data_IF_027928876171
#
_entry.id   IF_027928876171
#
_cell.length_a   1.000
_cell.length_b   1.000
_cell.length_c   1.000
_cell.angle_alpha   90.00
_cell.angle_beta   90.00
_cell.angle_gamma   90.00
#
_symmetry.space_group_name_H-M   'P 1'
#
loop_
_entity.id
_entity.type
_entity.pdbx_description
1 polymer ?
#
# COMPACT_ATOMS: atom_id res chain seq x y z
N UNK A 1 -13.13 -12.69 -14.39
CA UNK A 1 -14.57 -12.12 -13.91
C UNK A 1 -14.04 -11.76 -11.98
N UNK A 2 -14.39 -10.65 -12.16
CA UNK A 2 -14.01 -10.27 -10.76
C UNK A 2 -15.14 -10.08 -10.30
N UNK A 3 -16.14 -10.02 -10.15
CA UNK A 3 -17.28 -9.39 -9.95
C UNK A 3 -18.89 -11.01 -10.91
N UNK A 4 -19.02 -11.79 -10.33
CA UNK A 4 -20.09 -12.31 -10.74
C UNK A 4 -21.37 -12.84 -10.13
N UNK A 5 -22.51 -11.94 -10.22
CA UNK A 5 -23.63 -12.12 -9.59
C UNK A 5 -24.83 -13.08 -10.56
N UNK A 6 -25.47 -14.35 -10.07
CA UNK A 6 -26.60 -15.03 -10.43
C UNK A 6 -27.75 -15.36 -9.80
N UNK A 7 -28.64 -14.68 -9.82
CA UNK A 7 -29.86 -15.42 -9.02
C UNK A 7 -29.68 -15.07 -7.68
N UNK A 8 -29.66 -13.71 -7.14
CA UNK A 8 -29.02 -13.05 -5.94
C UNK A 8 -27.94 -13.60 -5.52
N UNK A 9 -26.85 -14.44 -6.02
CA UNK A 9 -25.94 -14.94 -5.52
C UNK A 9 -24.55 -14.34 -5.80
N UNK A 10 -23.73 -14.48 -5.22
CA UNK A 10 -22.01 -13.93 -5.25
C UNK A 10 -21.71 -14.69 -4.85
N UNK A 11 -20.62 -15.07 -6.66
CA UNK A 11 -19.42 -16.01 -6.54
C UNK A 11 -18.25 -15.70 -6.69
N UNK A 12 -17.39 -16.52 -6.34
CA UNK A 12 -15.88 -16.18 -6.04
C UNK A 12 -15.21 -15.92 -7.86
N UNK A 13 -13.82 -14.86 -7.65
CA UNK A 13 -13.34 -14.47 -9.12
C UNK A 13 -13.00 -15.68 -9.16
N UNK A 14 -13.04 -15.70 -10.64
CA UNK A 14 -12.58 -16.83 -11.39
C UNK A 14 -11.49 -16.05 -12.71
N UNK A 15 -10.39 -16.65 -12.99
CA UNK A 15 -9.29 -16.35 -14.30
C UNK A 15 -10.20 -17.27 -15.46
N UNK A 16 -10.49 -16.51 -16.35
CA UNK A 16 -11.24 -17.07 -18.00
C UNK A 16 -10.11 -16.69 -18.85
N UNK A 17 -9.72 -18.27 -19.28
CA UNK A 17 -8.92 -17.62 -20.86
C UNK A 17 -9.27 -16.76 -21.50
N UNK A 18 -8.61 -15.93 -22.39
CA UNK A 18 -9.43 -15.50 -23.58
C UNK A 18 -9.59 -16.10 -24.18
N UNK A 19 -10.75 -16.36 -24.96
CA UNK A 19 -11.36 -17.08 -26.26
C UNK A 19 -12.32 -18.20 -25.62
N UNK A 20 -12.56 -18.04 -24.59
CA UNK A 20 -13.83 -18.57 -23.58
C UNK A 20 -15.17 -17.62 -23.42
N UNK A 21 -16.15 -18.53 -23.89
CA UNK A 21 -17.35 -17.71 -23.61
C UNK A 21 -17.82 -16.17 -24.07
N UNK A 22 -18.94 -15.51 -24.41
CA UNK A 22 -19.59 -14.35 -24.99
C UNK A 22 -18.57 -13.42 -24.43
N UNK A 23 -17.55 -13.31 -23.35
CA UNK A 23 -17.32 -12.16 -22.80
C UNK A 23 -16.14 -12.12 -23.81
N UNK A 24 -15.68 -13.07 -24.41
CA UNK A 24 -14.64 -12.94 -25.62
C UNK A 24 -14.80 -12.35 -27.04
N UNK A 25 -15.88 -12.05 -27.11
CA UNK A 25 -15.98 -11.35 -28.44
C UNK A 25 -16.39 -10.04 -27.78
N UNK A 26 -16.43 -9.43 -26.75
CA UNK A 26 -16.64 -7.74 -26.43
C UNK A 26 -15.22 -7.63 -26.37
N UNK A 27 -14.21 -8.53 -25.64
CA UNK A 27 -12.41 -8.19 -25.71
C UNK A 27 -12.49 -8.19 -26.79
N UNK A 28 -12.24 -9.07 -27.70
CA UNK A 28 -11.97 -9.32 -29.40
C UNK A 28 -12.52 -8.31 -30.16
N UNK A 29 -14.08 -7.54 -30.35
CA UNK A 29 -14.07 -6.57 -31.08
C UNK A 29 -14.30 -4.84 -30.73
N UNK A 30 -14.53 -5.48 -29.23
CA UNK A 30 -14.02 -3.53 -28.74
C UNK A 30 -15.35 -3.29 -28.91
N UNK A 31 -16.49 -3.80 -28.77
CA UNK A 31 -17.99 -3.31 -29.13
C UNK A 31 -19.06 -4.41 -28.61
N UNK A 32 -20.41 -3.19 -28.12
CA UNK A 32 -21.85 -4.00 -27.09
C UNK A 32 -21.57 -5.31 -28.14
N UNK A 33 -21.82 -6.75 -27.99
CA UNK A 33 -22.67 -8.17 -28.28
C UNK A 33 -23.74 -8.06 -27.55
N UNK A 34 -24.36 -8.12 -28.18
CA UNK A 34 -25.94 -8.81 -28.02
C UNK A 34 -26.30 -10.02 -28.60
N UNK A 35 -26.57 -10.74 -27.74
CA UNK A 35 -27.12 -12.19 -27.64
C UNK A 35 -28.98 -11.97 -27.02
N UNK A 36 -29.47 -12.12 -28.38
CA UNK A 36 -31.04 -12.37 -28.56
C UNK A 36 -31.87 -13.70 -27.89
N UNK A 37 -31.16 -14.60 -28.20
CA UNK A 37 -31.53 -16.43 -28.08
C UNK A 37 -30.50 -17.14 -28.04
N UNK A 38 -29.33 -17.06 -26.81
CA UNK A 38 -28.19 -18.10 -26.91
C UNK A 38 -27.96 -19.23 -27.59
N UNK A 39 -29.25 -20.19 -26.96
CA UNK A 39 -29.40 -21.72 -27.65
C UNK A 39 -29.39 -21.77 -28.94
N UNK A 40 -30.14 -20.77 -29.54
CA UNK A 40 -30.45 -21.04 -31.14
C UNK A 40 -29.34 -20.33 -31.85
N UNK A 41 -28.59 -19.21 -31.10
CA UNK A 41 -27.04 -18.62 -32.06
C UNK A 41 -25.99 -19.40 -31.84
N UNK A 42 -25.83 -20.16 -30.51
CA UNK A 42 -24.32 -21.04 -29.77
C UNK A 42 -23.76 -21.24 -31.06
N UNK A 43 -24.20 -21.92 -31.74
CA UNK A 43 -23.60 -22.87 -32.57
C UNK A 43 -23.13 -22.00 -34.05
N UNK A 44 -23.47 -21.23 -33.90
CA UNK A 44 -22.78 -20.13 -34.66
C UNK A 44 -21.32 -19.22 -34.26
N UNK A 45 -21.38 -19.53 -33.02
CA UNK A 45 -20.46 -18.43 -32.37
C UNK A 45 -18.90 -19.25 -32.74
N UNK A 46 -18.29 -18.34 -32.86
CA UNK A 46 -16.97 -18.39 -32.55
C UNK A 46 -15.97 -18.70 -31.47
N UNK A 47 -16.64 -19.50 -30.05
CA UNK A 47 -16.46 -19.23 -29.28
C UNK A 47 -16.87 -20.89 -28.30
N UNK A 48 -16.04 -20.78 -27.49
CA UNK A 48 -16.14 -22.31 -26.56
C UNK A 48 -17.35 -22.29 -25.18
N UNK A 49 -17.97 -22.79 -25.38
CA UNK A 49 -19.34 -22.59 -24.56
C UNK A 49 -18.45 -22.63 -23.27
N UNK A 50 -19.25 -21.58 -22.42
CA UNK A 50 -18.60 -21.03 -20.77
C UNK A 50 -19.71 -20.90 -20.00
N UNK A 51 -20.73 -21.60 -18.84
CA UNK A 51 -21.64 -21.08 -18.08
C UNK A 51 -20.35 -21.15 -16.71
N UNK A 52 -21.30 -20.05 -16.31
CA UNK A 52 -20.72 -19.28 -14.97
C UNK A 52 -22.02 -19.27 -14.06
N UNK A 53 -21.58 -19.32 -12.82
CA UNK A 53 -22.78 -19.03 -11.74
C UNK A 53 -23.76 -19.86 -11.41
N UNK A 54 -24.70 -20.53 -11.38
CA UNK A 54 -25.40 -21.46 -10.76
C UNK A 54 -25.44 -22.44 -12.05
N UNK A 55 -24.79 -22.45 -12.84
CA UNK A 55 -25.01 -24.10 -13.78
C UNK A 55 -26.20 -23.80 -14.65
N UNK A 56 -27.06 -22.86 -14.71
CA UNK A 56 -28.27 -22.92 -15.80
C UNK A 56 -27.59 -21.84 -16.51
N UNK A 57 -27.82 -22.43 -17.43
CA UNK A 57 -27.28 -21.18 -19.43
C UNK A 57 -28.40 -20.54 -19.32
N UNK A 58 -27.94 -18.81 -19.46
CA UNK A 58 -28.54 -17.97 -20.55
C UNK A 58 -29.61 -17.98 -21.55
N UNK A 59 -30.60 -17.14 -21.58
CA UNK A 59 -31.00 -17.68 -22.92
C UNK A 59 -31.31 -16.11 -23.68
N UNK A 60 -30.78 -14.85 -22.93
CA UNK A 60 -30.31 -13.92 -23.96
C UNK A 60 -29.26 -13.10 -22.81
N UNK A 61 -28.12 -12.43 -23.60
CA UNK A 61 -27.33 -12.07 -22.96
C UNK A 61 -26.63 -10.65 -23.62
N UNK A 62 -25.92 -9.72 -22.89
CA UNK A 62 -25.94 -8.45 -22.91
C UNK A 62 -24.43 -8.10 -22.91
N UNK A 63 -23.48 -7.44 -23.27
CA UNK A 63 -22.07 -7.45 -23.26
C UNK A 63 -21.36 -5.89 -23.55
N UNK A 64 -21.25 -4.67 -22.78
CA UNK A 64 -21.00 -3.63 -23.69
C UNK A 64 -19.30 -3.39 -22.88
N UNK A 65 -18.01 -3.21 -23.36
CA UNK A 65 -16.95 -2.77 -23.51
C UNK A 65 -17.00 -1.50 -22.26
N UNK A 66 -15.82 -1.29 -21.64
CA UNK A 66 -15.63 -0.08 -20.58
C UNK A 66 -14.04 0.11 -20.95
N UNK A 67 -14.24 1.66 -21.87
CA UNK A 67 -13.17 2.02 -22.54
C UNK A 67 -13.01 3.51 -22.11
N UNK A 68 -11.46 3.75 -22.24
CA UNK A 68 -11.05 4.86 -22.32
C UNK A 68 -9.85 5.54 -23.48
N UNK A 69 -10.66 6.12 -24.11
CA UNK A 69 -10.33 6.46 -25.25
C UNK A 69 -9.96 5.02 -26.49
N UNK A 70 -8.78 4.39 -26.94
CA UNK A 70 -8.38 3.03 -27.14
C UNK A 70 -8.09 1.96 -26.21
N UNK A 71 -8.21 2.66 -25.08
CA UNK A 71 -8.12 1.32 -24.09
C UNK A 71 -9.57 0.58 -23.74
N UNK A 72 -9.08 -0.49 -23.33
CA UNK A 72 -9.85 -1.99 -22.88
C UNK A 72 -9.72 -1.95 -21.49
N UNK A 73 -10.64 -1.43 -20.35
CA UNK A 73 -10.32 -1.45 -18.95
C UNK A 73 -11.02 -2.72 -18.68
N UNK A 74 -12.08 -3.21 -19.12
CA UNK A 74 -12.99 -3.94 -18.84
C UNK A 74 -13.89 -4.23 -19.77
N UNK A 75 -14.99 -5.29 -19.01
CA UNK A 75 -16.26 -5.14 -19.62
C UNK A 75 -17.76 -5.20 -18.32
N UNK A 76 -19.00 -4.72 -18.68
CA UNK A 76 -19.52 -5.08 -17.91
C UNK A 76 -21.00 -6.14 -19.15
N UNK A 77 -21.22 -6.85 -18.58
CA UNK A 77 -22.19 -8.16 -18.82
C UNK A 77 -23.47 -8.28 -18.14
N UNK A 78 -24.74 -8.07 -18.30
CA UNK A 78 -25.73 -8.62 -18.14
C UNK A 78 -26.38 -9.70 -18.94
N UNK A 79 -27.20 -10.90 -18.25
CA UNK A 79 -27.74 -12.20 -18.79
C UNK A 79 -29.23 -12.14 -18.48
N UNK A 80 -30.11 -13.35 -19.21
CA UNK A 80 -31.43 -13.43 -18.99
C UNK A 80 -31.26 -15.03 -19.01
N UNK A 81 -32.43 -15.57 -18.39
CA UNK A 81 -32.73 -16.81 -18.66
C UNK A 81 -34.05 -16.75 -19.53
N UNK A 82 -34.52 -15.90 -20.32
CA UNK A 82 -35.05 -15.80 -21.16
C UNK A 82 -34.65 -15.49 -22.18
N UNK A 83 -35.33 -15.37 -23.38
CA UNK A 83 -34.97 -14.81 -25.03
C UNK A 83 -35.40 -14.06 -25.15
N UNK A 84 -35.08 -12.61 -25.89
CA UNK A 84 -35.33 -11.12 -26.06
C UNK A 84 -35.14 -10.64 -24.93
N UNK A 85 -34.94 -10.34 -24.00
CA UNK A 85 -35.46 -9.70 -22.40
C UNK A 85 -34.29 -8.55 -22.77
N UNK A 86 -33.41 -8.76 -23.29
CA UNK A 86 -32.90 -7.24 -23.59
C UNK A 86 -33.02 -6.11 -25.10
N UNK A 87 -33.40 -5.19 -25.27
CA UNK A 87 -33.45 -3.95 -26.13
C UNK A 87 -32.29 -3.26 -26.63
N UNK A 88 -32.84 -1.98 -27.49
CA UNK A 88 -31.70 -1.15 -27.72
C UNK A 88 -31.48 0.08 -26.88
N UNK A 89 -32.53 -0.13 -25.98
CA UNK A 89 -32.67 0.98 -24.87
C UNK A 89 -32.02 0.48 -23.80
N UNK A 90 -32.06 -0.42 -23.37
CA UNK A 90 -30.95 -1.86 -22.50
C UNK A 90 -29.65 -1.86 -22.56
N UNK A 91 -29.09 -1.81 -24.38
CA UNK A 91 -27.28 -2.13 -24.64
C UNK A 91 -27.08 -0.67 -24.36
N UNK A 92 -28.15 0.85 -25.06
CA UNK A 92 -27.46 2.24 -24.12
C UNK A 92 -27.69 2.24 -23.01
N UNK A 93 -28.27 1.90 -21.98
CA UNK A 93 -28.51 2.19 -20.59
C UNK A 93 -26.96 1.80 -19.92
N UNK A 94 -26.91 0.23 -20.50
CA UNK A 94 -25.50 -0.57 -20.27
C UNK A 94 -24.16 0.18 -20.40
N UNK A 95 -24.16 0.89 -21.87
CA UNK A 95 -23.01 1.24 -22.05
C UNK A 95 -22.39 2.94 -21.77
N UNK A 96 -23.72 3.17 -21.62
CA UNK A 96 -23.59 4.35 -20.56
C UNK A 96 -22.82 4.45 -19.18
N UNK A 97 -23.79 3.10 -18.37
CA UNK A 97 -22.89 2.92 -17.29
C UNK A 97 -22.02 2.51 -17.71
N UNK A 98 -21.25 1.60 -18.15
CA UNK A 98 -20.03 1.44 -18.84
C UNK A 98 -19.35 2.36 -18.96
N UNK A 99 -19.44 2.94 -19.81
CA UNK A 99 -18.15 4.05 -19.78
C UNK A 99 -18.37 4.95 -18.31
N UNK A 100 -19.09 5.07 -17.85
CA UNK A 100 -18.91 6.08 -16.40
C UNK A 100 -18.48 5.14 -15.00
N UNK A 101 -18.34 3.74 -15.41
CA UNK A 101 -17.31 2.98 -14.80
C UNK A 101 -15.77 2.69 -15.50
N UNK A 102 -16.08 2.71 -16.55
CA UNK A 102 -14.29 2.84 -17.04
C UNK A 102 -13.87 4.17 -16.48
N UNK A 103 -14.26 5.48 -16.18
CA UNK A 103 -13.61 6.49 -16.07
C UNK A 103 -13.64 6.35 -14.11
N UNK A 104 -14.53 6.50 -13.47
CA UNK A 104 -14.27 5.68 -12.51
C UNK A 104 -12.99 5.08 -12.03
N UNK A 105 -13.20 4.17 -12.70
CA UNK A 105 -11.90 2.96 -12.52
C UNK A 105 -10.43 3.65 -13.10
N UNK A 106 -10.57 4.80 -13.57
CA UNK A 106 -9.75 4.83 -14.44
C UNK A 106 -8.65 5.96 -13.91
N UNK A 107 -9.49 6.76 -12.91
CA UNK A 107 -9.37 7.95 -11.94
C UNK A 107 -8.91 7.02 -10.80
N UNK A 108 -9.32 5.78 -10.49
CA UNK A 108 -9.21 5.37 -9.07
C UNK A 108 -7.71 4.48 -9.56
N UNK A 109 -7.28 3.67 -10.15
CA UNK A 109 -5.98 3.52 -11.08
C UNK A 109 -5.35 4.81 -10.93
N UNK A 110 -5.13 5.74 -11.52
CA UNK A 110 -4.18 7.08 -11.43
C UNK A 110 -4.21 7.32 -10.47
N UNK A 111 -4.91 7.87 -9.36
CA UNK A 111 -5.05 7.96 -8.02
C UNK A 111 -4.08 7.07 -7.21
N UNK A 112 -4.11 5.66 -7.54
CA UNK A 112 -3.70 4.54 -6.40
C UNK A 112 -2.21 4.55 -7.21
N UNK A 113 -2.00 5.12 -8.28
CA UNK A 113 -0.39 4.90 -8.83
C UNK A 113 0.29 6.17 -8.29
N UNK A 114 -0.23 7.45 -8.12
CA UNK A 114 0.18 8.69 -7.96
C UNK A 114 0.11 8.50 -6.36
N UNK A 115 -0.51 7.29 -5.75
CA UNK A 115 0.06 6.91 -4.29
C UNK A 115 1.32 6.60 -3.99
N UNK A 116 1.32 5.73 -5.25
CA UNK A 116 2.44 4.55 -5.05
C UNK A 116 3.77 5.34 -5.23
N UNK A 117 3.31 6.17 -6.58
CA UNK A 117 4.68 7.23 -6.47
C UNK A 117 5.13 8.64 -5.64
N UNK A 118 4.10 8.40 -4.70
CA UNK A 118 4.67 9.23 -3.80
C UNK A 118 4.87 8.91 -2.01
N UNK A 119 4.51 7.30 -1.83
CA UNK A 119 5.10 6.71 -0.98
C UNK A 119 5.92 7.02 -0.29
N UNK A 120 7.31 7.61 -0.78
CA UNK A 120 8.50 7.90 -0.41
C UNK A 120 8.97 9.39 -0.28
N UNK A 121 9.53 9.26 1.02
CA UNK A 121 10.04 10.37 0.57
C UNK A 121 11.55 10.87 -0.09
N UNK A 122 11.34 11.71 -0.73
CA UNK A 122 12.09 12.25 -2.01
C UNK A 122 13.55 12.15 -1.04
N UNK A 123 13.86 13.38 -0.28
CA UNK A 123 14.92 13.36 0.20
C UNK A 123 16.11 12.39 0.77
N UNK A 124 15.27 11.48 1.86
CA UNK A 124 15.78 10.17 2.43
C UNK A 124 15.38 8.36 1.80
N UNK A 125 14.49 8.82 0.52
CA UNK A 125 14.22 7.66 0.07
C UNK A 125 13.54 6.83 0.78
N UNK A 126 13.52 6.74 2.22
CA UNK A 126 12.61 5.81 2.68
C UNK A 126 11.19 5.93 3.23
N UNK A 127 10.38 5.39 3.40
CA UNK A 127 8.53 5.67 3.23
C UNK A 127 8.36 6.89 3.83
N UNK A 128 7.51 7.44 3.27
CA UNK A 128 7.02 9.00 4.03
C UNK A 128 5.93 8.81 5.32
N UNK A 129 5.57 9.57 5.96
CA UNK A 129 4.70 9.19 6.89
C UNK A 129 3.34 8.81 7.27
N UNK A 130 2.49 9.32 5.88
CA UNK A 130 1.62 8.28 5.35
C UNK A 130 1.50 6.75 5.45
N UNK A 131 2.55 6.14 4.36
CA UNK A 131 3.00 4.99 4.45
C UNK A 131 3.98 4.47 5.75
N UNK A 132 4.16 4.70 6.35
CA UNK A 132 4.89 4.30 7.52
C UNK A 132 3.85 4.04 8.59
N UNK A 133 2.46 4.85 8.86
CA UNK A 133 1.45 4.27 9.35
C UNK A 133 0.48 3.47 9.39
N UNK A 134 0.56 3.21 7.86
CA UNK A 134 -0.32 2.06 7.21
C UNK A 134 0.27 0.84 7.06
N UNK A 135 1.85 1.10 7.34
CA UNK A 135 2.81 -0.25 7.50
C UNK A 135 2.58 -0.73 8.82
N UNK A 136 3.10 0.42 10.19
CA UNK A 136 2.48 -0.24 11.11
C UNK A 136 1.20 -0.72 11.85
N UNK A 137 0.20 -0.69 11.08
CA UNK A 137 -1.03 -0.85 11.09
C UNK A 137 -1.36 -2.52 10.45
N UNK A 138 -0.35 -2.30 9.09
CA UNK A 138 -0.37 -3.99 9.15
C UNK A 138 0.36 -4.47 9.34
N UNK A 139 1.22 -4.55 10.37
CA UNK A 139 2.22 -5.33 10.81
C UNK A 139 1.55 -5.75 12.05
N UNK A 140 0.57 -5.09 12.72
CA UNK A 140 0.25 -5.20 13.81
C UNK A 140 -0.96 -6.37 13.66
N UNK A 141 -1.43 -5.63 12.66
CA UNK A 141 -2.77 -6.93 12.29
C UNK A 141 -2.07 -8.13 11.54
N UNK A 142 -0.83 -8.14 11.21
CA UNK A 142 -0.11 -9.34 11.27
C UNK A 142 0.06 -10.13 12.55
N UNK A 143 1.17 -9.44 13.32
CA UNK A 143 1.20 -10.06 14.43
C UNK A 143 0.38 -10.26 14.92
N UNK A 144 -1.17 -9.69 15.14
CA UNK A 144 -2.12 -10.45 15.87
C UNK A 144 -2.41 -11.68 15.69
N UNK A 145 -2.65 -11.92 14.03
CA UNK A 145 -3.27 -13.11 13.70
C UNK A 145 -1.98 -14.13 13.80
N UNK A 146 -0.38 -13.72 13.90
CA UNK A 146 0.59 -14.74 13.79
C UNK A 146 1.01 -15.47 15.44
N UNK A 147 0.16 -14.30 15.94
CA UNK A 147 0.48 -13.99 17.26
C UNK A 147 2.09 -14.01 17.80
N UNK A 148 2.75 -13.11 16.90
CA UNK A 148 4.30 -12.71 17.14
C UNK A 148 3.75 -11.26 17.33
N UNK A 149 5.16 -10.98 18.04
CA UNK A 149 5.55 -9.94 18.80
C UNK A 149 6.05 -8.66 17.10
N UNK A 150 5.64 -7.38 17.27
CA UNK A 150 6.21 -6.27 16.75
C UNK A 150 6.38 -4.88 17.52
N UNK A 151 7.56 -4.74 17.53
CA UNK A 151 8.48 -3.30 17.62
C UNK A 151 8.45 -2.39 16.85
N UNK A 152 8.18 -1.17 17.54
CA UNK A 152 8.09 0.04 17.10
C UNK A 152 9.33 1.12 17.79
N UNK A 153 9.82 1.66 16.98
CA UNK A 153 11.35 2.34 17.11
C UNK A 153 10.95 3.82 16.59
N UNK A 154 10.68 4.85 17.91
CA UNK A 154 10.25 6.36 17.36
C UNK A 154 11.51 6.93 17.64
N UNK A 155 12.43 7.88 16.55
CA UNK A 155 13.93 8.29 16.27
C UNK A 155 14.04 9.90 16.08
N UNK A 156 14.48 10.83 16.95
CA UNK A 156 14.33 11.90 16.69
C UNK A 156 15.56 12.85 16.64
N UNK A 157 16.39 13.93 16.11
CA UNK A 157 17.77 14.05 15.80
C UNK A 157 17.54 15.28 16.71
N UNK A 158 18.03 15.31 17.71
CA UNK A 158 18.59 15.73 19.19
C UNK A 158 19.11 17.35 18.48
N UNK A 159 18.28 18.25 18.89
CA UNK A 159 18.22 19.84 18.65
C UNK A 159 18.92 20.19 17.32
N UNK A 160 18.49 19.80 16.48
CA UNK A 160 18.48 19.35 14.64
C UNK A 160 18.34 20.80 14.30
N UNK A 161 17.77 21.76 14.23
CA UNK A 161 16.72 22.69 14.37
C UNK A 161 18.96 23.66 14.49
N UNK A 162 19.35 23.89 15.67
CA UNK A 162 20.29 24.61 16.20
C UNK A 162 21.62 23.61 15.31
N UNK A 163 21.56 22.29 14.98
CA UNK A 163 22.68 22.02 14.35
C UNK A 163 22.44 22.66 13.00
N UNK A 164 21.33 22.77 12.24
CA UNK A 164 21.22 23.18 10.57
C UNK A 164 21.58 24.72 11.16
N UNK A 165 21.21 25.47 12.02
CA UNK A 165 21.62 27.04 12.39
C UNK A 165 23.03 26.64 12.66
N UNK A 166 23.39 26.18 12.43
CA UNK A 166 25.41 25.93 12.65
C UNK A 166 26.02 25.86 11.39
N UNK A 167 25.70 24.49 10.73
CA UNK A 167 26.33 23.97 9.96
C UNK A 167 25.33 23.93 8.50
N UNK A 168 24.23 24.65 8.32
CA UNK A 168 23.63 24.91 7.24
C UNK A 168 22.63 23.65 6.96
N UNK A 169 21.67 23.89 6.34
CA UNK A 169 20.53 22.88 5.79
C UNK A 169 21.12 21.95 4.62
N UNK A 170 21.85 22.09 3.84
CA UNK A 170 22.61 21.01 3.43
C UNK A 170 23.33 19.98 3.67
N UNK A 171 24.25 20.80 5.17
CA UNK A 171 24.61 19.46 6.08
C UNK A 171 23.77 18.83 7.04
N UNK A 172 22.41 19.63 7.05
CA UNK A 172 21.66 18.88 7.81
C UNK A 172 20.66 17.83 6.61
N UNK A 173 20.49 18.03 5.79
CA UNK A 173 19.88 16.69 4.68
C UNK A 173 20.72 15.56 4.56
N UNK A 174 22.12 15.50 5.00
CA UNK A 174 23.18 14.88 4.48
C UNK A 174 23.09 14.48 5.66
N UNK A 175 22.89 14.83 7.35
CA UNK A 175 22.29 13.78 8.53
C UNK A 175 21.51 13.19 8.64
N UNK A 176 20.01 13.64 7.41
CA UNK A 176 19.18 12.93 7.57
C UNK A 176 19.24 11.49 6.59
N UNK A 177 19.96 11.50 5.41
CA UNK A 177 20.73 10.49 4.94
C UNK A 177 21.40 9.82 5.58
N UNK A 178 22.46 9.83 6.42
CA UNK A 178 23.30 9.34 7.36
C UNK A 178 22.28 8.17 8.24
N UNK A 179 21.57 8.97 8.89
CA UNK A 179 20.66 8.26 9.88
C UNK A 179 19.85 7.20 9.21
N UNK A 180 19.47 7.49 8.41
CA UNK A 180 18.87 6.04 7.12
C UNK A 180 19.46 4.92 6.97
N UNK A 181 21.02 5.61 6.18
CA UNK A 181 22.21 4.52 6.29
C UNK A 181 22.50 4.10 7.55
N UNK A 182 22.23 4.47 8.33
CA UNK A 182 22.62 3.54 9.73
C UNK A 182 21.46 2.82 10.11
N UNK A 183 20.37 3.23 9.76
CA UNK A 183 19.32 2.40 10.09
C UNK A 183 19.26 1.14 9.04
N UNK A 184 19.16 1.32 7.74
CA UNK A 184 19.39 0.59 6.83
C UNK A 184 20.13 -0.98 7.37
N UNK A 185 21.62 -0.73 7.32
CA UNK A 185 22.53 -1.13 8.08
C UNK A 185 21.93 -2.34 9.21
N UNK A 186 21.14 -2.15 10.18
CA UNK A 186 20.63 -3.22 11.14
C UNK A 186 19.11 -3.59 10.76
N UNK A 187 18.26 -3.17 10.29
CA UNK A 187 17.04 -3.74 9.53
C UNK A 187 17.23 -4.85 8.63
N UNK A 188 16.32 -5.39 9.10
CA UNK A 188 16.33 -6.65 8.00
C UNK A 188 15.04 -6.48 6.76
N UNK A 189 14.86 -6.77 5.58
CA UNK A 189 13.93 -7.04 4.67
C UNK A 189 12.72 -7.01 4.73
N UNK A 190 12.64 -7.57 5.74
CA UNK A 190 11.00 -7.23 6.70
C UNK A 190 10.67 -6.68 7.21
N UNK A 191 11.30 -5.76 7.61
CA UNK A 191 11.22 -4.82 8.37
C UNK A 191 11.59 -3.46 7.73
N UNK A 192 10.35 -2.08 8.60
CA UNK A 192 10.25 -1.10 7.45
C UNK A 192 10.78 0.31 8.09
N UNK A 193 11.33 1.10 7.32
CA UNK A 193 11.71 2.33 7.67
C UNK A 193 11.07 2.99 7.13
N UNK A 194 10.82 4.42 7.44
CA UNK A 194 10.13 5.76 7.15
C UNK A 194 10.67 7.07 8.16
N UNK A 195 10.00 7.92 7.63
CA UNK A 195 10.03 9.81 7.66
C UNK A 195 9.05 9.81 8.06
N UNK A 196 8.84 10.20 9.99
CA UNK A 196 7.84 10.50 10.33
C UNK A 196 7.80 11.92 9.95
N UNK A 197 8.45 13.04 10.25
CA UNK A 197 8.68 14.33 10.75
C UNK A 197 9.69 14.86 9.93
N UNK A 198 9.91 16.17 10.12
CA UNK A 198 11.10 16.49 9.56
C UNK A 198 12.15 16.42 9.83
N UNK A 199 12.49 15.79 10.89
CA UNK A 199 13.52 15.46 11.96
C UNK A 199 13.45 14.05 12.73
N UNK A 200 12.44 13.44 12.29
CA UNK A 200 11.74 12.18 13.29
C UNK A 200 11.93 10.85 12.19
N UNK A 201 11.73 9.77 12.72
CA UNK A 201 12.18 8.72 11.35
C UNK A 201 10.93 7.62 12.81
N UNK A 202 10.55 6.46 12.53
CA UNK A 202 9.55 5.55 12.46
C UNK A 202 10.32 3.99 11.81
N UNK A 203 10.90 3.18 12.64
CA UNK A 203 11.41 1.75 12.35
C UNK A 203 10.34 0.37 12.95
N UNK A 204 9.43 0.07 12.41
CA UNK A 204 9.30 -1.41 12.34
C UNK A 204 9.71 -2.47 12.55
N UNK A 205 10.08 -2.87 13.44
CA UNK A 205 10.49 -4.47 12.94
C UNK A 205 9.49 -5.56 13.34
N UNK A 206 9.76 -6.38 12.34
CA UNK A 206 8.65 -7.38 12.25
C UNK A 206 9.36 -8.69 12.91
N UNK A 207 8.39 -9.41 13.58
CA UNK A 207 8.69 -10.42 14.74
C UNK A 207 9.55 -10.52 15.71
N UNK A 208 10.17 -8.98 16.42
CA UNK A 208 10.79 -8.61 17.20
C UNK A 208 10.59 -7.76 18.67
N UNK A 209 11.10 -8.81 19.78
CA UNK A 209 10.66 -8.55 20.83
C UNK A 209 11.43 -6.82 21.43
N UNK A 210 10.79 -6.79 22.26
CA UNK A 210 11.54 -5.43 23.07
C UNK A 210 13.21 -5.16 23.18
N UNK A 211 13.60 -6.21 23.69
CA UNK A 211 14.96 -6.58 23.73
C UNK A 211 15.99 -6.19 22.71
N UNK A 212 15.19 -6.79 21.16
CA UNK A 212 15.86 -6.92 20.02
C UNK A 212 15.57 -5.46 18.74
N UNK A 213 14.22 -5.06 19.31
CA UNK A 213 14.51 -3.53 19.07
C UNK A 213 15.53 -2.58 19.95
N UNK A 214 15.30 -2.87 21.06
CA UNK A 214 16.34 -1.89 21.92
C UNK A 214 18.42 -2.15 21.61
N UNK A 215 18.19 -3.23 21.07
CA UNK A 215 19.83 -4.04 20.36
C UNK A 215 19.80 -2.89 19.06
N UNK A 216 19.07 -3.10 18.24
CA UNK A 216 18.56 -2.54 16.90
C UNK A 216 18.76 -0.96 17.22
N UNK A 217 18.34 0.14 18.24
CA UNK A 217 18.17 0.95 18.58
C UNK A 217 19.59 1.72 18.90
N UNK A 218 20.36 1.31 19.68
CA UNK A 218 22.19 0.96 20.60
C UNK A 218 22.29 1.09 19.39
N UNK A 219 22.56 -0.07 18.47
CA UNK A 219 23.83 0.16 17.14
C UNK A 219 23.49 1.13 15.92
N UNK A 220 22.22 1.61 16.05
CA UNK A 220 21.74 2.59 14.75
C UNK A 220 22.50 3.94 15.44
N UNK A 221 22.83 4.04 16.73
CA UNK A 221 23.16 5.62 17.64
C UNK A 221 24.78 5.18 17.26
N UNK A 222 25.37 3.86 17.29
CA UNK A 222 26.33 3.56 17.73
C UNK A 222 26.67 3.90 15.99
N UNK A 223 26.81 3.15 15.37
CA UNK A 223 27.09 3.48 13.88
C UNK A 223 26.83 4.51 13.19
N UNK A 224 25.83 6.17 13.76
CA UNK A 224 25.82 7.53 13.58
C UNK A 224 26.76 7.84 13.56
N UNK A 225 27.54 7.86 15.24
CA UNK A 225 28.59 8.38 15.67
C UNK A 225 29.79 8.34 14.83
N UNK A 226 29.76 6.80 14.31
CA UNK A 226 30.77 6.22 14.01
C UNK A 226 31.15 6.79 12.51
N UNK A 227 29.48 7.13 11.75
CA UNK A 227 30.28 7.58 10.00
C UNK A 227 30.82 8.80 9.71
N UNK A 228 31.41 9.03 9.00
CA UNK A 228 31.88 10.11 8.65
C UNK A 228 31.11 11.36 7.98
N UNK A 229 31.30 12.97 8.72
CA UNK A 229 30.22 13.71 7.99
C UNK A 229 31.15 14.95 8.00
N UNK A 230 31.10 16.22 6.86
CA UNK A 230 32.33 16.60 6.46
C UNK A 230 31.10 18.18 5.88
N UNK A 231 31.84 19.09 6.70
CA UNK A 231 31.60 20.19 6.06
C UNK A 231 31.96 20.42 4.16
N UNK A 232 30.69 21.86 3.78
CA UNK A 232 31.52 21.91 2.54
C UNK A 232 32.77 22.27 1.86
N UNK A 233 33.79 22.24 2.71
CA UNK A 233 35.08 22.41 2.74
C UNK A 233 35.47 21.42 3.01
N UNK A 234 35.02 20.40 3.67
CA UNK A 234 35.68 19.15 3.46
C UNK A 234 35.76 18.36 5.02
N UNK A 235 36.03 19.28 5.64
CA UNK A 235 36.44 19.30 7.12
C UNK A 235 35.09 18.14 8.34
N UNK A 236 36.35 17.61 8.91
CA UNK A 236 35.25 16.47 9.53
C UNK A 236 34.44 17.66 10.95
N UNK A 237 32.77 17.38 11.19
CA UNK A 237 32.27 17.97 11.82
C UNK A 237 31.75 16.37 12.43
N UNK A 238 31.42 17.27 14.16
CA UNK A 238 30.53 16.55 15.07
C UNK A 238 29.42 15.95 14.08
N UNK A 239 28.42 15.06 14.63
CA UNK A 239 26.97 14.53 14.11
C UNK A 239 26.03 15.10 15.56
N UNK A 240 24.87 15.17 15.02
CA UNK A 240 24.04 15.10 16.25
C UNK A 240 23.63 14.05 16.66
N UNK A 241 23.44 13.97 18.07
CA UNK A 241 22.56 12.60 18.52
C UNK A 241 21.29 12.35 17.87
N UNK A 242 21.06 11.75 18.79
CA UNK A 242 19.56 10.82 18.98
C UNK A 242 19.21 10.12 19.61
N UNK A 243 17.73 10.55 20.22
CA UNK A 243 17.10 9.91 20.99
C UNK A 243 15.54 9.02 20.26
N UNK A 244 15.21 7.86 21.13
CA UNK A 244 14.88 7.04 20.85
C UNK A 244 13.61 6.68 21.79
N UNK A 245 12.48 6.15 21.37
CA UNK A 245 11.32 5.17 22.15
C UNK A 245 10.94 4.30 21.36
N UNK A 246 10.64 3.32 22.28
CA UNK A 246 10.29 1.89 21.97
C UNK A 246 9.25 1.44 22.66
N UNK A 247 8.52 0.82 22.12
CA UNK A 247 7.27 0.02 22.20
C UNK A 247 7.12 -1.32 21.54
N UNK A 248 6.29 -2.13 22.01
CA UNK A 248 6.44 -3.38 21.22
C UNK A 248 4.89 -4.06 21.33
N UNK A 249 4.02 -4.42 20.58
CA UNK A 249 3.30 -5.02 20.71
C UNK A 249 3.24 -6.71 20.61
N UNK A 250 2.70 -7.39 21.81
CA UNK A 250 1.20 -6.91 22.49
C UNK A 250 1.63 -6.59 23.89
N UNK A 251 2.61 -6.16 24.06
CA UNK A 251 3.22 -5.85 25.71
C UNK A 251 3.02 -4.60 25.99
N UNK A 252 3.36 -3.47 25.79
CA UNK A 252 3.24 -2.36 25.52
C UNK A 252 2.05 -1.68 25.30
N UNK A 253 1.36 -2.56 23.87
CA UNK A 253 0.05 -1.70 23.45
C UNK A 253 -0.58 -3.01 22.76
N UNK A 254 -2.48 -2.99 22.77
CA UNK A 254 -3.00 -3.60 21.76
C UNK A 254 -3.32 -3.76 20.53
N UNK A 255 -3.31 -2.05 20.34
CA UNK A 255 -3.04 -1.98 18.77
C UNK A 255 -2.37 -1.03 18.12
N UNK A 256 -2.25 -0.50 16.75
CA UNK A 256 -1.47 0.39 16.03
C UNK A 256 -1.31 1.41 16.41
N UNK A 257 -2.76 2.07 16.66
CA UNK A 257 -3.01 3.25 17.20
C UNK A 257 -2.30 3.93 18.67
N UNK A 258 -2.27 2.80 19.57
CA UNK A 258 -1.98 2.70 21.27
C UNK A 258 -0.34 2.36 20.99
N UNK A 259 0.25 1.93 20.46
CA UNK A 259 1.25 1.40 19.56
C UNK A 259 2.28 2.65 19.41
N UNK A 260 2.14 3.69 18.25
CA UNK A 260 2.83 4.78 18.50
C UNK A 260 2.33 5.80 19.46
N UNK A 261 1.15 6.18 20.44
CA UNK A 261 1.07 6.91 20.96
C UNK A 261 1.69 6.71 22.91
N UNK A 262 2.26 5.45 22.82
CA UNK A 262 3.71 4.60 23.82
C UNK A 262 4.81 4.71 23.24
N UNK A 263 5.40 4.20 22.34
CA UNK A 263 6.21 4.71 21.75
C UNK A 263 6.99 6.23 21.39
N UNK A 264 5.85 7.04 20.77
CA UNK A 264 6.33 8.82 21.00
C UNK A 264 6.23 9.22 22.57
N UNK A 265 5.73 9.19 23.44
CA UNK A 265 5.90 9.35 24.74
C UNK A 265 7.17 8.82 25.65
N UNK A 266 7.50 7.48 25.31
CA UNK A 266 8.96 6.67 25.59
C UNK A 266 10.14 7.87 24.91
N UNK A 267 9.95 8.07 23.77
CA UNK A 267 11.17 9.32 22.81
C UNK A 267 11.08 10.50 23.47
N UNK A 268 9.74 10.81 23.69
CA UNK A 268 9.81 12.37 24.43
C UNK A 268 10.20 12.22 25.99
N UNK A 269 10.21 11.24 26.76
CA UNK A 269 10.99 10.80 27.92
C UNK A 269 12.45 11.22 27.72
N UNK A 270 12.90 10.65 27.08
CA UNK A 270 14.59 10.70 26.50
C UNK A 270 15.01 11.47 25.93
N UNK A 271 13.88 12.64 25.53
CA UNK A 271 14.39 14.07 25.51
C UNK A 271 14.37 14.90 26.41
N UNK A 272 13.61 14.75 27.55
CA UNK A 272 13.61 15.14 29.03
C UNK A 272 14.68 15.06 29.71
N UNK A 273 15.14 13.67 30.08
CA UNK A 273 16.15 12.86 30.55
C UNK A 273 17.50 12.80 30.06
N UNK A 274 18.18 13.90 29.32
CA UNK A 274 19.08 14.37 28.59
C UNK A 274 19.34 13.93 26.94
N UNK A 275 18.88 13.32 26.34
CA UNK A 275 18.78 13.10 24.85
C UNK A 275 20.12 12.05 24.85
N UNK A 276 20.12 11.48 23.70
CA UNK A 276 21.54 10.72 23.43
C UNK A 276 20.95 9.20 23.88
N UNK A 277 19.76 8.85 24.08
CA UNK A 277 19.54 7.71 24.36
C UNK A 277 18.43 6.79 23.51
N UNK A 278 18.05 5.99 24.38
CA UNK A 278 17.39 4.77 24.22
C UNK A 278 16.22 4.38 24.83
N UNK A 279 14.94 4.77 25.19
CA UNK A 279 13.76 4.46 26.17
C UNK A 279 12.85 3.07 25.59
N UNK A 280 12.38 2.40 26.45
CA UNK A 280 11.73 1.66 26.39
C UNK A 280 10.17 2.33 26.70
N UNK A 281 8.78 1.99 26.45
CA UNK A 281 7.48 1.97 26.87
C UNK A 281 7.45 1.18 28.25
N UNK A 282 7.40 2.03 29.11
CA UNK A 282 6.76 1.84 31.09
C UNK A 282 7.07 3.04 31.40
#
# INVERSE_FOLDING_TARGET
VRILIDDSQRFPPKKIPVGMGLISLVIKNQKPVVIRHLTAEMDNLPIKRLIGGTNKPSESWVGVPMMIGNELLGLLAVASYKPYAFDEEDVALLNSIAGQAAIALDNARHHAQVEEQTRRDALTGVYNHSHLLQSVAGYVARGKNDNTPVSLIMLDIDLFKKYNDTYGHVVGDEVLRLIVQAIQTHIKRTDVVGRWGGEEFGIVLADATTEQARAVAARVRETLAALPLTDRAGKLIPKPTVSQGIATFPDHAADAETLVDVADRALYRAKEQGRDQVRVAG
#
